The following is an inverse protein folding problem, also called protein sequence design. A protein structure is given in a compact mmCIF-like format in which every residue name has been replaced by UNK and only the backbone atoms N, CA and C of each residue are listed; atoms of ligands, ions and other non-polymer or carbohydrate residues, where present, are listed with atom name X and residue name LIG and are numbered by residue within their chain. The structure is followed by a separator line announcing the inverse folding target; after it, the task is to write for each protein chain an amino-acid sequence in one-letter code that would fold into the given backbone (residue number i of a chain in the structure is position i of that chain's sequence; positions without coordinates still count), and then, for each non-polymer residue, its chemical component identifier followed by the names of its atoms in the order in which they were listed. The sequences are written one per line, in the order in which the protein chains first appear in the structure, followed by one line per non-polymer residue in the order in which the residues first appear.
data_IF_536163882920
#
_entry.id   IF_536163882920
#
_cell.length_a   1.000
_cell.length_b   1.000
_cell.length_c   1.000
_cell.angle_alpha   90.00
_cell.angle_beta   90.00
_cell.angle_gamma   90.00
#
_symmetry.space_group_name_H-M   'P 1'
#
loop_
_entity.id
_entity.type
_entity.pdbx_description
1 polymer ?
#
# COMPACT_ATOMS: atom_id res chain seq x y z
N UNK A 1 6.74 18.38 1.92
CA UNK A 1 8.01 17.23 2.22
C UNK A 1 7.31 16.30 1.02
N UNK A 2 7.68 15.93 0.47
CA UNK A 2 7.19 14.74 -0.92
C UNK A 2 7.34 13.39 -0.70
N UNK A 3 7.61 13.08 1.01
CA UNK A 3 7.09 11.42 1.65
C UNK A 3 8.16 10.86 1.10
N UNK A 4 9.34 11.06 0.14
CA UNK A 4 10.50 10.44 0.02
C UNK A 4 12.05 10.60 -0.05
N UNK A 5 13.22 10.19 -0.17
CA UNK A 5 14.16 10.42 0.18
C UNK A 5 14.79 10.81 -1.18
N UNK A 6 14.01 9.83 -2.97
CA UNK A 6 15.31 10.08 -3.72
C UNK A 6 15.11 11.61 -4.27
N UNK A 7 14.52 12.50 -4.05
CA UNK A 7 15.11 14.06 -4.03
C UNK A 7 15.70 14.62 -3.09
N UNK A 8 16.40 14.31 -1.88
CA UNK A 8 16.56 15.01 -0.58
C UNK A 8 18.44 14.67 -1.18
N UNK A 9 18.88 15.55 -1.69
CA UNK A 9 20.55 15.87 -2.53
C UNK A 9 21.52 16.04 -1.02
N UNK A 10 21.55 15.68 0.25
CA UNK A 10 22.27 15.56 0.86
C UNK A 10 22.49 13.63 1.57
N UNK A 11 21.43 13.37 0.75
CA UNK A 11 20.93 11.63 1.25
C UNK A 11 22.27 11.01 0.36
N UNK A 12 22.82 10.13 0.75
CA UNK A 12 23.85 9.31 -0.37
C UNK A 12 22.78 8.08 -0.84
N UNK A 13 22.57 7.90 -2.30
CA UNK A 13 22.24 7.11 -3.08
C UNK A 13 21.73 5.46 -2.78
N UNK A 14 22.80 4.64 -1.76
CA UNK A 14 22.73 3.63 -0.61
C UNK A 14 22.26 3.98 -0.16
N UNK A 15 21.81 4.97 0.79
CA UNK A 15 20.31 5.55 1.71
C UNK A 15 19.54 5.35 1.02
N UNK A 16 19.24 6.35 0.12
CA UNK A 16 17.51 6.71 -1.02
C UNK A 16 17.66 4.95 -1.04
N UNK A 17 17.88 4.12 -1.75
CA UNK A 17 17.58 2.85 -2.04
C UNK A 17 17.57 1.59 -1.11
N UNK A 18 18.08 2.29 0.20
CA UNK A 18 17.11 0.82 1.53
C UNK A 18 16.00 1.75 1.65
N UNK A 19 15.31 3.09 1.68
CA UNK A 19 14.44 3.83 2.22
C UNK A 19 13.74 3.81 1.31
N UNK A 20 13.23 2.97 0.00
CA UNK A 20 12.36 3.25 -1.17
C UNK A 20 10.98 3.12 -0.02
N UNK A 21 10.46 3.98 -0.55
CA UNK A 21 9.00 3.95 0.03
C UNK A 21 7.78 2.90 -0.93
N UNK A 22 6.48 2.45 -0.18
CA UNK A 22 5.38 2.03 -1.53
C UNK A 22 5.09 2.31 -2.44
N UNK A 23 5.14 4.04 -2.76
CA UNK A 23 4.86 4.59 -3.67
C UNK A 23 6.12 4.63 -5.20
N UNK A 24 7.23 4.53 -4.60
CA UNK A 24 8.29 4.16 -5.45
C UNK A 24 8.70 2.88 -5.74
N UNK A 25 7.81 1.44 -5.32
CA UNK A 25 7.96 0.20 -5.75
C UNK A 25 7.06 -0.22 -6.92
N UNK A 26 7.42 -0.78 -7.70
CA UNK A 26 6.63 -0.72 -9.49
C UNK A 26 5.78 -1.34 -8.45
N UNK A 27 4.45 -1.72 -9.40
CA UNK A 27 3.17 -2.37 -8.73
C UNK A 27 3.66 -4.02 -8.91
N UNK A 28 4.42 -4.34 -10.21
CA UNK A 28 4.84 -5.96 -10.48
C UNK A 28 5.60 -6.19 -9.30
N UNK A 29 6.69 -5.52 -9.06
CA UNK A 29 7.17 -5.83 -7.95
C UNK A 29 6.68 -6.18 -6.55
N UNK A 30 5.31 -5.36 -6.29
CA UNK A 30 4.47 -5.75 -5.19
C UNK A 30 3.81 -7.02 -5.23
N UNK A 31 3.30 -8.01 -6.23
CA UNK A 31 2.61 -9.12 -6.80
C UNK A 31 3.88 -9.86 -7.16
N UNK A 32 5.23 -9.93 -6.82
CA UNK A 32 6.25 -10.70 -6.67
C UNK A 32 6.70 -10.57 -5.05
N UNK A 33 6.60 -9.78 -4.13
CA UNK A 33 6.54 -9.92 -2.93
C UNK A 33 5.61 -10.27 -2.58
N UNK A 34 4.12 -10.72 -2.85
CA UNK A 34 3.34 -11.10 -2.32
C UNK A 34 3.08 -12.60 -2.94
N UNK A 35 3.77 -12.96 -3.80
CA UNK A 35 3.73 -14.15 -4.20
C UNK A 35 5.44 -15.39 -3.59
N UNK A 36 6.14 -14.85 -3.19
CA UNK A 36 7.14 -15.04 -2.33
C UNK A 36 6.60 -15.48 -1.01
N UNK A 37 5.68 -15.04 -0.24
CA UNK A 37 5.10 -15.62 1.05
C UNK A 37 3.86 -16.21 0.49
N UNK A 38 3.03 -16.31 -0.62
CA UNK A 38 2.25 -16.90 -0.92
C UNK A 38 2.64 -18.45 -0.99
N UNK A 39 3.85 -18.80 -1.63
CA UNK A 39 4.32 -19.64 -2.00
C UNK A 39 4.60 -20.76 -0.69
N UNK A 40 4.58 -20.40 0.68
CA UNK A 40 4.72 -21.03 1.83
C UNK A 40 3.31 -20.78 2.67
N UNK A 41 2.60 -20.18 2.32
CA UNK A 41 0.74 -19.86 3.32
C UNK A 41 -0.01 -20.62 2.40
N UNK A 42 -0.71 -21.39 2.96
CA UNK A 42 -1.86 -22.16 3.11
C UNK A 42 -3.05 -21.27 2.56
N UNK A 43 -3.24 -19.91 3.66
CA UNK A 43 -4.34 -19.50 3.37
C UNK A 43 -4.06 -18.38 2.50
N UNK A 44 -4.15 -17.01 2.19
CA UNK A 44 -3.71 -15.74 1.75
C UNK A 44 -3.00 -15.31 2.11
N UNK A 45 -2.26 -13.96 1.57
CA UNK A 45 -1.59 -12.72 1.94
C UNK A 45 -2.27 -11.77 1.68
N UNK A 46 -2.60 -10.77 2.89
CA UNK A 46 -3.05 -9.27 3.31
C UNK A 46 -1.97 -8.52 2.50
N UNK A 47 -1.64 -8.25 1.02
CA UNK A 47 -1.21 -6.94 0.78
C UNK A 47 -1.92 -6.03 -0.12
N UNK A 48 -1.95 -4.96 -0.01
CA UNK A 48 -1.58 -3.68 -0.99
C UNK A 48 -0.87 -3.49 -2.22
N UNK A 49 -1.05 -3.61 -3.02
CA UNK A 49 -0.63 -3.25 -4.34
C UNK A 49 -0.53 -1.94 -4.71
N UNK A 50 -0.28 -1.10 -4.58
CA UNK A 50 -0.09 0.29 -4.41
C UNK A 50 0.11 0.62 -5.67
N UNK A 51 -0.50 1.72 -6.50
CA UNK A 51 -0.64 2.49 -8.05
C UNK A 51 -0.39 3.56 -7.68
N UNK A 52 0.21 4.75 -8.92
CA UNK A 52 0.63 6.20 -8.65
C UNK A 52 -0.59 6.65 -9.05
N UNK A 53 -0.47 7.68 -8.79
CA UNK A 53 -1.91 8.57 -8.84
C UNK A 53 -2.33 8.70 -10.70
N UNK A 54 -1.38 8.78 -11.52
CA UNK A 54 -2.02 8.53 -12.62
C UNK A 54 -1.98 7.20 -13.52
N UNK A 55 -1.91 6.53 -12.75
CA UNK A 55 -2.16 4.75 -12.82
C UNK A 55 -3.63 4.71 -13.48
N UNK A 56 -3.68 4.15 -15.18
CA UNK A 56 -4.99 4.00 -15.88
C UNK A 56 -5.69 2.90 -15.40
N UNK A 57 -7.15 2.45 -15.97
CA UNK A 57 -7.57 1.26 -15.65
C UNK A 57 -7.19 0.44 -16.17
N UNK A 58 -6.68 0.83 -17.38
CA UNK A 58 -5.93 -0.53 -18.11
C UNK A 58 -4.52 -0.91 -17.11
N UNK A 59 -3.75 -0.47 -16.01
CA UNK A 59 -2.99 -0.62 -15.58
C UNK A 59 -3.88 -1.89 -14.25
N UNK A 60 -4.39 -1.22 -13.50
CA UNK A 60 -4.98 -1.88 -12.45
C UNK A 60 -5.63 -3.01 -13.41
N UNK A 61 -6.41 -3.20 -14.44
CA UNK A 61 -6.55 -4.61 -15.52
C UNK A 61 -5.30 -5.26 -15.12
N UNK A 62 -4.77 -5.23 -15.39
CA UNK A 62 -3.52 -5.86 -15.68
C UNK A 62 -2.73 -6.55 -14.57
N UNK A 63 -2.38 -5.38 -13.49
CA UNK A 63 -2.53 -6.16 -12.21
C UNK A 63 -3.33 -7.15 -11.65
N UNK A 64 -4.62 -7.10 -11.98
CA UNK A 64 -5.37 -8.07 -11.85
C UNK A 64 -5.01 -9.87 -12.65
N UNK A 65 -4.41 -9.13 -14.14
CA UNK A 65 -3.96 -10.56 -14.70
C UNK A 65 -3.17 -11.13 -14.56
N UNK A 66 -2.23 -10.28 -13.96
CA UNK A 66 -0.41 -10.61 -13.83
C UNK A 66 -0.81 -11.60 -12.28
N UNK A 67 -1.39 -11.22 -11.52
CA UNK A 67 -1.89 -11.63 -10.25
C UNK A 67 -2.53 -13.02 -10.39
N UNK A 68 -3.78 -13.05 -11.14
CA UNK A 68 -3.99 -14.15 -11.69
C UNK A 68 -2.93 -15.31 -12.24
N UNK A 69 -2.17 -14.89 -13.26
CA UNK A 69 -0.86 -15.69 -14.15
C UNK A 69 -0.15 -16.05 -13.03
N UNK A 70 -0.37 -15.19 -11.87
CA UNK A 70 1.15 -15.55 -10.65
C UNK A 70 0.34 -17.00 -9.97
N UNK A 71 -0.98 -17.07 -10.05
CA UNK A 71 -1.67 -18.25 -8.79
C UNK A 71 -1.78 -17.60 -7.36
N UNK A 72 -1.78 -16.13 -7.58
CA UNK A 72 -2.37 -15.58 -6.29
C UNK A 72 -3.85 -15.62 -5.59
N UNK A 73 -3.40 -15.94 -4.73
CA UNK A 73 -5.53 -16.44 -3.47
C UNK A 73 -6.15 -15.41 -3.50
N UNK A 74 -5.55 -13.96 -3.88
CA UNK A 74 -6.71 -12.99 -3.55
C UNK A 74 -5.44 -11.23 -3.69
N UNK A 75 -5.92 -10.33 -4.49
CA UNK A 75 -5.41 -9.18 -4.32
C UNK A 75 -5.86 -7.94 -3.86
N UNK A 76 -5.11 -7.15 -3.13
CA UNK A 76 -5.62 -5.63 -3.12
C UNK A 76 -4.70 -4.37 -3.27
N UNK A 77 -5.95 -3.78 -4.49
CA UNK A 77 -5.11 -2.66 -5.06
C UNK A 77 -6.09 -1.47 -4.61
N UNK A 78 -4.52 -0.37 -4.30
CA UNK A 78 -4.48 1.01 -3.43
C UNK A 78 -4.50 1.87 -4.92
N UNK A 79 -4.83 2.55 -5.23
CA UNK A 79 -4.32 3.79 -6.51
C UNK A 79 -4.21 5.12 -5.41
N UNK A 80 -3.27 5.67 -5.08
CA UNK A 80 -2.68 6.93 -4.70
C UNK A 80 -3.97 8.41 -5.26
N UNK A 81 -4.58 8.66 -4.09
CA UNK A 81 -5.47 9.88 -5.02
C UNK A 81 -6.80 9.32 -5.18
N UNK A 82 -7.53 8.16 -4.98
CA UNK A 82 -8.55 7.00 -5.78
C UNK A 82 -9.78 7.53 -4.25
N UNK A 83 -9.68 7.64 -3.24
CA UNK A 83 -10.17 8.39 -2.34
C UNK A 83 -10.64 9.63 -2.10
N UNK A 84 -11.27 10.15 -1.63
CA UNK A 84 -11.95 11.88 -0.69
C UNK A 84 -10.57 11.73 0.60
N UNK A 85 -10.57 10.61 1.18
CA UNK A 85 -9.74 10.52 2.28
C UNK A 85 -8.91 9.94 1.94
N UNK A 86 -7.80 9.62 2.14
CA UNK A 86 -6.69 9.12 2.03
C UNK A 86 -5.75 8.70 3.37
N UNK A 87 -5.36 7.30 3.54
CA UNK A 87 -5.09 6.50 4.35
C UNK A 87 -3.20 6.93 4.54
N UNK A 88 -2.99 6.95 3.15
CA UNK A 88 -1.86 7.30 2.99
C UNK A 88 -1.55 8.61 2.07
N UNK A 89 -0.62 9.16 3.41
CA UNK A 89 -0.12 11.08 2.81
C UNK A 89 0.82 10.82 2.72
N UNK A 90 1.57 11.86 1.74
CA UNK A 90 2.55 11.79 1.26
C UNK A 90 3.16 13.20 2.26
N UNK A 91 2.19 14.00 2.99
CA UNK A 91 2.55 15.04 3.78
C UNK A 91 2.22 16.52 3.56
N UNK A 92 2.54 17.77 4.12
CA UNK A 92 2.22 18.67 4.71
C UNK A 92 0.78 19.15 4.65
N UNK A 93 0.08 18.90 3.14
CA UNK A 93 -0.94 19.81 2.39
C UNK A 93 -2.30 18.87 2.60
N UNK A 94 -1.81 17.71 2.94
CA UNK A 94 -2.96 16.83 2.98
C UNK A 94 -3.62 16.92 4.72
N UNK A 95 -4.90 16.99 5.02
CA UNK A 95 -5.43 16.50 6.31
C UNK A 95 -4.94 15.43 6.82
N UNK A 96 -4.33 15.20 7.63
CA UNK A 96 -4.40 13.72 8.30
C UNK A 96 -6.03 13.57 9.17
N UNK A 97 -6.35 12.64 8.04
CA UNK A 97 -7.87 11.99 8.50
C UNK A 97 -7.59 11.10 9.67
N UNK A 98 -8.25 11.62 11.14
CA UNK A 98 -8.36 10.53 12.56
C UNK A 98 -9.33 9.64 12.39
N UNK A 99 -9.12 8.58 12.55
CA UNK A 99 -10.28 7.60 12.55
C UNK A 99 -10.42 6.84 13.77
N UNK A 100 -10.72 7.74 14.68
CA UNK A 100 -11.00 6.49 16.08
C UNK A 100 -11.57 5.59 15.76
N UNK A 101 -10.76 4.49 15.59
CA UNK A 101 -11.80 3.03 16.05
C UNK A 101 -11.48 2.03 16.76
N UNK A 102 -11.24 2.80 18.00
CA UNK A 102 -11.94 2.46 19.49
C UNK A 102 -13.57 2.35 19.30
N UNK A 103 -13.59 0.86 19.21
CA UNK A 103 -15.42 0.54 19.62
C UNK A 103 -15.28 1.29 20.97
N UNK A 104 -16.57 2.43 20.55
CA UNK A 104 -16.82 2.98 22.11
C UNK A 104 -16.80 1.74 23.27
N UNK A 105 -15.36 1.72 23.98
CA UNK A 105 -16.08 0.82 24.98
C UNK A 105 -17.16 0.79 26.12
N UNK A 106 -18.17 0.41 25.69
CA UNK A 106 -19.94 0.17 26.33
C UNK A 106 -19.92 -0.18 27.78
N UNK A 107 -19.48 0.92 28.44
CA UNK A 107 -19.70 0.32 29.93
C UNK A 107 -20.61 -0.58 30.48
N UNK A 108 -21.42 -0.79 29.87
CA UNK A 108 -22.75 -1.41 30.00
C UNK A 108 -23.04 -3.05 29.36
N UNK A 109 -22.08 -2.96 28.68
CA UNK A 109 -21.93 -4.61 27.81
C UNK A 109 -20.46 -4.88 28.27
N UNK A 110 -19.94 -4.30 29.17
CA UNK A 110 -18.64 -5.06 29.87
C UNK A 110 -19.15 -5.55 31.54
N UNK A 111 -20.01 -6.10 31.71
CA UNK A 111 -20.51 -6.99 32.40
C UNK A 111 -20.07 -8.48 32.74
N UNK A 112 -18.85 -8.71 33.18
CA UNK A 112 -18.75 -10.32 33.41
C UNK A 112 -19.19 -10.31 35.17
#
# INVERSE_FOLDING_TARGET
AKGRLAEVEQVPKKIKNLFITALEIAPERHLQIQKAFQQFVDNSVSKTINLPHDATIKDVADSYLQAWRMGLKGITIYRYGSKSVQVLNIGADEKAHYYDHSSRCDPDECRV
#
